data_IF_770978438713
#
_entry.id   IF_770978438713
#
_cell.length_a   1.000
_cell.length_b   1.000
_cell.length_c   1.000
_cell.angle_alpha   90.00
_cell.angle_beta   90.00
_cell.angle_gamma   90.00
#
_symmetry.space_group_name_H-M   'P 1'
#
loop_
_entity.id
_entity.type
_entity.pdbx_description
1 polymer ?
#
# COMPACT_ATOMS: atom_id res chain seq x y z
N UNK A 1 -42.42 2.85 0.33
CA UNK A 1 -41.35 4.64 0.24
C UNK A 1 -39.71 3.86 0.42
N UNK A 2 -38.91 3.68 -0.33
CA UNK A 2 -37.66 3.39 0.16
C UNK A 2 -37.32 4.46 0.66
N UNK A 3 -36.50 3.15 2.46
CA UNK A 3 -35.70 3.96 3.35
C UNK A 3 -34.32 4.25 2.64
N UNK A 4 -33.71 5.05 3.65
CA UNK A 4 -32.13 5.18 3.58
C UNK A 4 -31.36 4.39 3.70
N UNK A 5 -31.85 3.14 4.23
CA UNK A 5 -30.95 2.18 4.43
C UNK A 5 -30.77 0.88 2.81
N UNK A 6 -32.36 1.32 2.37
CA UNK A 6 -32.61 0.32 0.94
C UNK A 6 -32.13 1.26 -0.12
N UNK A 7 -31.98 2.31 -0.61
CA UNK A 7 -31.16 3.10 -1.32
C UNK A 7 -29.61 3.03 -1.20
N UNK A 8 -29.21 3.22 -0.12
CA UNK A 8 -27.65 2.52 0.14
C UNK A 8 -26.98 0.94 -0.13
N UNK A 9 -27.98 0.21 -0.07
CA UNK A 9 -28.05 -1.11 -0.35
C UNK A 9 -28.07 -1.57 -2.43
N UNK A 10 -29.28 -0.95 -2.91
CA UNK A 10 -28.76 -0.71 -4.21
C UNK A 10 -28.18 0.13 -4.75
N UNK A 11 -27.70 0.87 -4.75
CA UNK A 11 -26.41 1.64 -4.94
C UNK A 11 -25.35 0.97 -4.42
N UNK A 12 -24.82 0.37 -3.51
CA UNK A 12 -23.78 -0.73 -2.96
C UNK A 12 -23.51 -1.94 -3.90
N UNK A 13 -25.05 -2.37 -4.75
CA UNK A 13 -25.22 -3.72 -5.53
C UNK A 13 -24.88 -3.33 -7.07
N UNK A 14 -25.35 -2.35 -7.06
CA UNK A 14 -25.18 -1.55 -8.32
C UNK A 14 -23.52 -1.07 -8.44
N UNK A 15 -23.29 -0.41 -8.05
CA UNK A 15 -21.67 -0.20 -7.72
C UNK A 15 -20.55 -1.01 -7.61
N UNK A 16 -21.42 -2.33 -7.08
CA UNK A 16 -20.25 -3.18 -6.69
C UNK A 16 -19.35 -3.84 -7.22
N UNK A 17 -19.83 -4.10 -9.14
CA UNK A 17 -18.73 -3.88 -10.11
C UNK A 17 -17.14 -3.21 -10.27
N UNK A 18 -17.48 -1.87 -9.12
CA UNK A 18 -16.53 -0.57 -9.20
C UNK A 18 -15.50 -1.04 -7.38
N UNK A 19 -16.07 -2.04 -6.76
CA UNK A 19 -15.51 -2.06 -5.75
C UNK A 19 -16.04 -0.73 -4.53
N UNK A 20 -17.20 -0.47 -4.71
CA UNK A 20 -17.69 0.20 -3.99
C UNK A 20 -18.57 -0.63 -3.17
N UNK A 21 -18.41 0.02 -1.61
CA UNK A 21 -19.20 -0.37 -0.67
C UNK A 21 -20.14 0.23 -0.30
N UNK A 22 -20.68 0.13 0.68
CA UNK A 22 -21.90 0.58 1.76
C UNK A 22 -21.23 2.15 2.39
N UNK A 23 -19.63 1.64 2.91
CA UNK A 23 -18.98 2.52 4.00
C UNK A 23 -18.29 3.82 3.33
N UNK A 24 -18.06 3.68 2.02
CA UNK A 24 -18.33 4.34 1.01
C UNK A 24 -19.23 5.46 0.49
N UNK A 25 -20.47 4.87 0.39
CA UNK A 25 -21.63 5.36 -0.05
C UNK A 25 -22.19 6.58 1.59
N UNK A 26 -22.56 5.94 2.12
CA UNK A 26 -22.68 6.37 3.67
C UNK A 26 -21.21 8.03 3.72
N UNK A 27 -20.32 7.48 3.54
CA UNK A 27 -18.81 8.28 3.46
C UNK A 27 -19.15 9.72 2.66
N UNK A 28 -19.62 9.66 1.31
CA UNK A 28 -20.19 10.31 0.82
C UNK A 28 -21.30 11.23 0.94
N UNK A 29 -22.87 10.84 1.24
CA UNK A 29 -23.53 11.38 1.82
C UNK A 29 -23.34 12.05 2.87
N UNK A 30 -22.63 11.87 4.23
CA UNK A 30 -22.55 12.32 5.12
C UNK A 30 -21.14 13.62 4.68
N UNK A 31 -20.02 13.24 3.92
CA UNK A 31 -19.63 14.73 3.52
C UNK A 31 -20.46 15.33 2.81
N UNK A 32 -21.05 15.06 2.00
CA UNK A 32 -22.11 16.52 1.30
C UNK A 32 -23.33 16.96 1.71
N UNK A 33 -23.63 16.19 3.22
CA UNK A 33 -24.81 16.57 3.76
C UNK A 33 -26.01 16.32 3.00
N UNK A 34 -25.96 15.31 2.09
CA UNK A 34 -26.97 14.89 1.47
C UNK A 34 -28.30 14.18 2.12
N UNK A 35 -28.85 14.48 1.69
CA UNK A 35 -30.37 13.46 2.11
C UNK A 35 -30.82 12.60 0.75
N UNK A 36 -32.24 12.08 0.71
CA UNK A 36 -32.12 11.05 -0.67
C UNK A 36 -32.63 11.64 -1.61
N UNK A 37 -33.47 13.00 -1.03
CA UNK A 37 -34.07 13.19 -2.58
C UNK A 37 -33.09 14.14 -3.50
N UNK A 38 -31.94 14.55 -2.72
CA UNK A 38 -30.89 14.88 -3.50
C UNK A 38 -29.95 14.21 -4.34
N UNK A 39 -30.06 13.15 -4.13
CA UNK A 39 -29.64 12.40 -5.50
C UNK A 39 -30.72 12.24 -6.50
N UNK A 40 -31.87 12.84 -6.43
CA UNK A 40 -32.83 12.61 -7.66
C UNK A 40 -32.58 13.86 -8.52
N UNK A 41 -31.39 14.90 -8.35
CA UNK A 41 -31.36 16.14 -9.39
C UNK A 41 -29.72 15.69 -9.77
N UNK A 42 -30.34 16.24 -10.78
CA UNK A 42 -28.43 16.09 -11.60
C UNK A 42 -27.44 16.48 -11.31
N UNK A 43 -27.58 17.85 -10.66
CA UNK A 43 -26.56 18.82 -10.46
C UNK A 43 -25.39 18.00 -9.29
N UNK A 44 -26.64 17.78 -8.06
CA UNK A 44 -26.73 17.04 -6.92
C UNK A 44 -25.86 15.34 -7.09
N UNK A 45 -26.09 14.81 -7.89
CA UNK A 45 -25.88 13.14 -8.44
C UNK A 45 -24.69 13.61 -8.82
N UNK A 46 -24.46 14.99 -9.79
CA UNK A 46 -22.81 14.08 -10.12
C UNK A 46 -21.84 14.97 -9.16
N UNK A 47 -22.20 16.00 -8.21
CA UNK A 47 -21.60 16.12 -6.96
C UNK A 47 -21.40 14.96 -6.35
N UNK A 48 -22.02 13.86 -5.67
CA UNK A 48 -22.37 12.60 -5.35
C UNK A 48 -21.71 11.99 -5.98
N UNK A 49 -21.83 11.66 -6.70
CA UNK A 49 -20.59 10.87 -7.96
C UNK A 49 -19.17 11.27 -7.84
N UNK A 50 -18.61 12.64 -7.75
CA UNK A 50 -17.61 13.10 -7.75
C UNK A 50 -17.13 12.60 -6.26
N UNK A 51 -17.86 12.95 -5.11
CA UNK A 51 -17.18 12.52 -3.91
C UNK A 51 -16.69 11.23 -3.66
N UNK A 52 -18.08 10.36 -4.09
CA UNK A 52 -17.94 8.50 -4.16
C UNK A 52 -16.48 8.57 -4.82
N UNK A 53 -16.39 8.93 -6.00
CA UNK A 53 -15.22 8.43 -6.38
C UNK A 53 -13.72 9.04 -5.83
N UNK A 54 -13.53 10.30 -4.71
CA UNK A 54 -12.57 10.29 -4.07
C UNK A 54 -12.45 9.54 -3.22
N UNK A 55 -13.55 8.91 -2.40
CA UNK A 55 -13.74 8.30 -1.22
C UNK A 55 -13.23 6.39 -1.41
N UNK A 56 -13.73 6.20 -2.95
CA UNK A 56 -14.04 5.09 -3.06
C UNK A 56 -12.16 4.27 -3.45
N UNK A 57 -11.92 5.65 -4.48
CA UNK A 57 -10.82 5.37 -5.76
C UNK A 57 -10.28 6.51 -5.34
N UNK A 58 -9.15 7.06 -4.14
CA UNK A 58 -8.04 7.77 -3.73
C UNK A 58 -7.21 7.42 -4.80
N UNK A 59 -6.36 8.86 -5.57
CA UNK A 59 -5.20 8.84 -6.67
C UNK A 59 -4.81 9.50 -5.61
N UNK A 60 -2.94 8.80 -5.98
CA UNK A 60 -2.09 9.46 -6.18
C UNK A 60 -1.61 10.30 -7.32
N UNK A 61 -1.51 10.80 -7.87
CA UNK A 61 -0.41 11.64 -8.65
C UNK A 61 0.96 11.97 -8.59
N UNK A 62 1.81 10.85 -9.54
CA UNK A 62 3.21 11.40 -9.37
C UNK A 62 3.69 12.12 -10.96
N UNK A 63 4.97 13.09 -10.30
CA UNK A 63 5.38 13.70 -11.47
C UNK A 63 6.58 12.91 -12.41
N UNK A 64 6.49 11.98 -13.15
CA UNK A 64 7.69 11.31 -13.82
C UNK A 64 8.59 11.52 -14.69
N UNK A 65 9.53 11.43 -14.98
CA UNK A 65 10.88 12.16 -15.74
C UNK A 65 11.67 13.34 -14.88
N UNK A 66 11.37 13.12 -13.43
CA UNK A 66 12.42 13.84 -12.97
C UNK A 66 13.66 14.08 -13.18
N UNK A 67 14.28 12.84 -13.64
CA UNK A 67 15.75 13.29 -14.18
C UNK A 67 15.88 14.44 -15.20
N UNK A 68 15.02 14.95 -15.73
CA UNK A 68 15.25 15.87 -16.74
C UNK A 68 15.60 17.32 -16.32
N UNK A 69 16.03 18.47 -16.89
CA UNK A 69 16.69 19.37 -16.24
C UNK A 69 15.59 19.87 -15.44
N UNK A 70 14.13 20.37 -16.88
CA UNK A 70 13.40 20.94 -17.38
C UNK A 70 12.45 20.41 -16.24
N UNK A 71 12.07 19.59 -16.00
CA UNK A 71 11.15 19.06 -14.93
C UNK A 71 11.41 19.47 -13.58
N UNK A 72 12.48 19.94 -13.22
CA UNK A 72 12.58 20.74 -11.79
C UNK A 72 11.61 21.83 -11.38
N UNK A 73 11.56 22.93 -12.70
CA UNK A 73 10.23 23.99 -12.46
C UNK A 73 8.79 23.29 -12.70
N UNK A 74 9.04 22.11 -12.81
CA UNK A 74 7.06 21.96 -13.25
C UNK A 74 6.89 21.25 -12.31
N UNK A 75 8.03 20.45 -11.19
CA UNK A 75 6.71 19.78 -10.21
C UNK A 75 7.08 20.28 -8.94
N UNK A 76 7.63 21.39 -8.92
CA UNK A 76 7.69 22.47 -7.93
C UNK A 76 6.26 23.23 -8.15
N UNK A 77 5.74 23.43 -9.02
CA UNK A 77 4.72 24.26 -8.88
C UNK A 77 3.47 23.29 -9.08
N UNK A 78 3.35 21.94 -9.22
CA UNK A 78 2.48 20.60 -9.44
C UNK A 78 2.50 20.25 -7.66
N UNK A 79 3.94 20.57 -7.25
CA UNK A 79 3.68 20.13 -5.52
C UNK A 79 3.26 18.29 -6.11
N UNK A 80 3.43 17.78 -6.81
CA UNK A 80 3.78 16.30 -6.37
C UNK A 80 5.24 15.37 -6.36
N UNK A 81 4.90 14.31 -5.69
CA UNK A 81 5.85 13.05 -5.94
C UNK A 81 6.68 13.03 -6.89
N UNK A 82 7.72 14.10 -6.99
CA UNK A 82 8.60 13.80 -8.39
C UNK A 82 9.25 12.03 -7.89
N UNK A 83 9.28 11.74 -9.36
CA UNK A 83 10.05 9.89 -9.67
C UNK A 83 10.67 9.86 -11.20
N UNK A 84 11.47 9.27 -11.59
CA UNK A 84 12.48 8.90 -12.64
C UNK A 84 11.93 7.00 -12.50
N UNK A 85 10.95 6.60 -13.50
CA UNK A 85 10.46 5.18 -14.13
C UNK A 85 11.75 4.68 -14.76
N UNK A 86 12.40 5.74 -15.61
CA UNK A 86 13.56 5.16 -16.63
C UNK A 86 14.69 4.60 -15.87
N UNK A 87 15.30 5.54 -14.69
CA UNK A 87 16.13 5.30 -13.17
C UNK A 87 15.74 4.26 -12.92
N UNK A 88 15.06 3.87 -12.25
CA UNK A 88 14.86 2.62 -11.20
C UNK A 88 14.92 1.65 -12.58
N UNK A 89 13.82 2.02 -13.77
CA UNK A 89 14.43 -0.05 -14.20
C UNK A 89 15.21 0.42 -14.82
N UNK A 90 16.35 1.28 -15.31
CA UNK A 90 17.89 1.04 -15.21
C UNK A 90 18.62 0.16 -14.46
N UNK A 91 18.63 0.97 -13.03
CA UNK A 91 19.01 0.03 -11.93
C UNK A 91 18.83 -1.42 -11.63
N UNK A 92 17.57 -1.43 -12.07
CA UNK A 92 16.49 -3.24 -12.03
C UNK A 92 17.29 -3.69 -12.95
N UNK A 93 17.46 -3.37 -14.13
CA UNK A 93 18.02 -4.17 -15.10
C UNK A 93 19.63 -4.36 -15.11
N UNK A 94 20.26 -3.55 -14.42
CA UNK A 94 22.09 -3.49 -14.29
C UNK A 94 21.83 -4.71 -12.85
N UNK A 95 20.98 -4.61 -11.60
CA UNK A 95 21.07 -5.70 -10.63
C UNK A 95 20.90 -6.43 -11.61
N UNK A 96 19.63 -7.01 -12.03
CA UNK A 96 19.56 -8.27 -12.65
C UNK A 96 20.65 -8.86 -13.36
N UNK A 97 21.15 -8.18 -14.30
CA UNK A 97 22.37 -8.60 -15.17
C UNK A 97 23.70 -9.03 -14.02
N UNK A 98 23.65 -8.36 -13.02
CA UNK A 98 24.79 -8.46 -11.96
C UNK A 98 26.13 -8.07 -12.11
N UNK A 99 25.39 -6.35 -12.59
CA UNK A 99 26.40 -5.21 -12.55
C UNK A 99 26.45 -4.73 -11.52
N UNK A 100 25.68 -4.85 -10.95
CA UNK A 100 25.26 -3.60 -9.65
C UNK A 100 24.52 -4.51 -8.64
N UNK A 101 24.56 -4.47 -7.38
CA UNK A 101 23.69 -4.62 -5.81
C UNK A 101 22.91 -3.63 -6.01
N UNK A 102 21.58 -3.45 -6.00
CA UNK A 102 20.42 -2.27 -5.69
C UNK A 102 19.32 -3.42 -5.47
N UNK A 103 18.86 -2.29 -4.12
CA UNK A 103 17.33 -2.97 -3.89
C UNK A 103 16.72 -1.78 -4.60
N UNK A 104 15.10 -1.60 -4.72
CA UNK A 104 14.28 -0.84 -5.25
C UNK A 104 13.86 0.24 -4.21
N UNK A 105 14.10 1.39 -3.87
CA UNK A 105 13.72 2.23 -3.34
C UNK A 105 15.05 2.86 -2.80
N UNK A 106 16.55 2.74 -2.51
CA UNK A 106 16.88 2.72 -2.23
C UNK A 106 18.09 3.98 -2.65
N UNK A 107 18.53 4.38 -1.95
CA UNK A 107 19.35 5.90 -2.14
C UNK A 107 20.71 6.04 -2.68
N UNK A 108 21.51 4.22 -2.96
CA UNK A 108 22.53 4.56 -3.58
C UNK A 108 22.56 2.94 -3.84
N UNK A 109 23.38 2.24 -4.97
CA UNK A 109 23.84 0.58 -5.29
C UNK A 109 25.47 0.68 -4.97
N UNK A 110 25.77 -0.78 -5.11
CA UNK A 110 26.68 -1.13 -4.94
C UNK A 110 27.42 -1.70 -6.15
N UNK A 111 28.62 -1.42 -6.72
CA UNK A 111 28.74 -2.11 -8.23
C UNK A 111 29.45 -3.14 -7.94
N UNK A 112 29.56 -3.99 -8.87
CA UNK A 112 29.69 -5.55 -8.34
C UNK A 112 31.31 -6.22 -9.77
N UNK A 113 31.31 -5.22 -10.53
CA UNK A 113 32.22 -5.49 -11.88
C UNK A 113 32.34 -4.43 -12.37
N UNK A 114 33.70 -3.87 -12.03
CA UNK A 114 34.16 -2.55 -12.16
C UNK A 114 34.78 -2.47 -14.11
N UNK A 115 34.73 -3.65 -14.40
CA UNK A 115 35.61 -3.39 -15.33
C UNK A 115 34.29 -2.99 -16.69
N UNK A 116 34.07 -2.30 -16.94
CA UNK A 116 33.03 -1.73 -17.49
C UNK A 116 33.04 -0.52 -18.61
N UNK A 117 32.38 -0.49 -19.69
CA UNK A 117 32.54 0.49 -20.82
C UNK A 117 32.70 1.59 -19.59
N UNK A 118 33.44 3.10 -20.40
CA UNK A 118 33.42 4.32 -19.96
C UNK A 118 31.49 4.95 -19.94
N UNK A 119 31.07 4.84 -21.14
CA UNK A 119 29.70 5.06 -21.30
C UNK A 119 28.37 4.73 -20.40
N UNK A 120 28.98 3.17 -19.76
CA UNK A 120 28.02 2.45 -18.66
C UNK A 120 28.52 3.38 -17.30
N UNK A 121 29.81 3.44 -17.13
CA UNK A 121 29.94 4.25 -15.85
C UNK A 121 29.85 5.64 -15.44
N UNK A 122 29.75 6.27 -16.41
CA UNK A 122 29.26 7.68 -16.62
C UNK A 122 27.19 7.98 -16.82
N UNK A 123 26.90 6.64 -16.91
CA UNK A 123 25.39 6.34 -16.86
C UNK A 123 24.86 6.17 -15.09
N UNK A 124 25.99 5.30 -14.62
CA UNK A 124 25.64 4.69 -13.60
C UNK A 124 25.99 5.97 -12.29
N UNK A 125 27.00 6.77 -12.80
CA UNK A 125 27.35 7.93 -12.04
C UNK A 125 25.96 9.15 -12.15
N UNK A 126 25.81 9.34 -13.36
CA UNK A 126 24.56 10.14 -13.48
C UNK A 126 23.47 9.76 -12.45
N UNK A 127 22.82 8.11 -12.79
CA UNK A 127 22.32 7.20 -11.97
C UNK A 127 21.91 7.98 -10.42
N UNK A 128 23.51 7.63 -9.76
CA UNK A 128 23.44 7.40 -8.54
C UNK A 128 23.64 9.12 -7.83
N UNK A 129 23.95 10.12 -8.64
CA UNK A 129 23.99 11.29 -8.60
C UNK A 129 22.44 11.88 -8.36
N UNK A 130 21.66 11.38 -9.19
CA UNK A 130 20.20 11.68 -9.29
C UNK A 130 19.54 10.98 -7.72
N UNK A 131 20.18 9.82 -7.81
CA UNK A 131 19.43 9.20 -6.48
C UNK A 131 19.81 9.69 -5.10
N UNK A 132 20.80 10.32 -5.11
CA UNK A 132 21.21 11.05 -3.78
C UNK A 132 20.64 12.38 -3.90
N UNK A 133 19.88 13.10 -4.88
CA UNK A 133 19.70 14.40 -4.77
C UNK A 133 18.40 13.95 -4.30
N UNK A 134 18.10 12.96 -4.60
CA UNK A 134 16.18 12.80 -4.55
C UNK A 134 16.02 12.15 -3.18
N UNK A 135 16.75 11.35 -3.21
CA UNK A 135 16.86 10.25 -1.95
C UNK A 135 15.97 9.15 -2.11
N UNK A 136 16.72 8.63 -3.48
CA UNK A 136 16.11 7.17 -4.21
C UNK A 136 15.30 7.79 -5.81
N UNK A 137 15.18 6.85 -6.56
CA UNK A 137 14.18 7.11 -7.82
C UNK A 137 12.90 7.60 -7.73
N UNK A 138 12.44 7.54 -6.44
CA UNK A 138 10.73 7.96 -6.35
C UNK A 138 9.54 6.82 -6.49
N UNK A 139 10.31 5.65 -7.41
CA UNK A 139 9.32 4.95 -8.00
C UNK A 139 8.73 4.23 -6.26
N UNK A 140 9.34 3.71 -5.21
CA UNK A 140 9.26 3.03 -4.24
C UNK A 140 8.73 3.67 -3.48
N UNK A 141 9.25 4.96 -3.31
CA UNK A 141 8.67 5.78 -2.57
C UNK A 141 6.51 6.32 -2.88
N UNK A 142 6.63 6.27 -3.61
CA UNK A 142 5.45 6.96 -4.39
C UNK A 142 4.27 5.36 -4.19
N UNK A 143 4.83 4.12 -4.36
CA UNK A 143 4.33 2.85 -3.83
C UNK A 143 3.68 2.71 -2.56
N UNK A 144 4.78 2.90 -1.85
CA UNK A 144 4.78 3.27 -0.32
C UNK A 144 3.86 4.13 0.40
N UNK A 145 3.53 5.03 -0.65
CA UNK A 145 2.42 6.62 -0.12
C UNK A 145 1.57 5.96 -0.43
N UNK A 146 1.27 5.21 -1.26
CA UNK A 146 -0.15 5.06 -1.76
C UNK A 146 -0.86 3.61 -1.01
N UNK A 147 0.28 2.59 -1.00
CA UNK A 147 -0.48 1.08 0.10
C UNK A 147 -0.13 1.33 1.32
N UNK A 148 0.28 2.69 1.99
CA UNK A 148 0.60 2.72 3.53
C UNK A 148 0.03 4.33 4.32
N UNK A 149 -0.02 5.06 3.33
CA UNK A 149 -1.10 6.48 3.75
C UNK A 149 -1.96 6.46 2.69
N UNK A 150 -2.39 6.73 1.78
CA UNK A 150 -3.49 6.26 1.31
C UNK A 150 -4.41 5.47 1.28
N UNK A 151 -4.17 3.94 1.10
CA UNK A 151 -5.12 3.13 1.56
C UNK A 151 -4.82 2.84 2.90
N UNK A 152 -3.76 3.42 3.38
CA UNK A 152 -4.17 3.37 5.17
C UNK A 152 -3.54 1.44 5.54
N UNK A 153 -3.07 0.98 4.36
CA UNK A 153 -2.87 -0.36 4.74
C UNK A 153 -1.62 -0.54 5.72
N UNK A 154 -1.77 -1.66 6.73
CA UNK A 154 -0.41 -2.11 7.76
C UNK A 154 -0.37 -3.20 7.04
N UNK A 155 1.38 -3.26 7.73
CA UNK A 155 1.84 -4.62 7.06
C UNK A 155 1.67 -5.55 8.54
N UNK A 156 2.08 -6.67 8.45
CA UNK A 156 1.47 -7.34 9.16
C UNK A 156 2.57 -8.89 8.91
N UNK A 157 3.02 -9.61 9.65
CA UNK A 157 4.18 -10.71 9.62
C UNK A 157 3.65 -11.71 10.45
N UNK A 158 2.91 -12.97 9.93
CA UNK A 158 2.32 -13.68 10.55
C UNK A 158 3.35 -14.76 10.88
N UNK A 159 3.92 -15.52 12.41
CA UNK A 159 4.76 -16.60 12.31
C UNK A 159 4.27 -17.55 13.24
N UNK A 160 5.17 -18.77 13.18
CA UNK A 160 4.34 -20.01 13.98
C UNK A 160 5.28 -20.23 15.45
N UNK A 161 6.54 -19.59 15.34
CA UNK A 161 7.38 -19.64 16.60
C UNK A 161 7.27 -17.91 16.94
N UNK A 162 6.68 -17.42 18.65
CA UNK A 162 6.65 -16.44 18.65
C UNK A 162 8.18 -16.03 19.47
N UNK A 163 9.33 -17.06 19.91
CA UNK A 163 10.71 -16.39 20.29
C UNK A 163 11.34 -16.46 19.29
N UNK A 164 11.36 -17.58 18.25
CA UNK A 164 12.37 -17.36 16.92
C UNK A 164 11.49 -16.57 15.89
N UNK A 165 10.88 -16.13 16.15
CA UNK A 165 10.01 -15.90 15.26
C UNK A 165 10.07 -16.48 13.71
N UNK A 166 9.92 -17.52 13.25
CA UNK A 166 9.87 -18.56 12.69
C UNK A 166 8.88 -19.26 12.07
N UNK A 167 8.69 -19.56 10.65
CA UNK A 167 7.83 -20.88 10.39
C UNK A 167 8.30 -21.94 10.95
N UNK A 168 7.17 -23.35 10.48
CA UNK A 168 8.35 -24.36 10.87
C UNK A 168 9.23 -24.65 10.14
N UNK A 169 9.79 -24.19 8.88
CA UNK A 169 10.81 -24.89 8.08
C UNK A 169 11.60 -23.77 8.93
N UNK A 170 11.93 -22.58 9.62
CA UNK A 170 13.11 -22.35 10.10
C UNK A 170 13.28 -20.60 9.70
N UNK A 171 12.58 -20.09 8.67
CA UNK A 171 12.86 -18.88 7.95
C UNK A 171 12.31 -17.85 9.07
N UNK A 172 12.42 -17.05 9.17
CA UNK A 172 12.90 -15.95 9.65
C UNK A 172 11.87 -14.79 9.37
N UNK A 173 10.36 -14.55 9.83
CA UNK A 173 9.64 -13.95 8.83
C UNK A 173 9.05 -13.85 7.87
N UNK A 174 8.63 -15.25 7.70
CA UNK A 174 8.05 -15.89 6.06
C UNK A 174 7.44 -14.75 5.16
N UNK A 175 6.23 -14.05 6.23
CA UNK A 175 5.45 -13.96 5.19
C UNK A 175 5.50 -12.60 5.90
N UNK A 176 4.83 -11.11 4.87
CA UNK A 176 4.54 -10.25 5.23
C UNK A 176 3.29 -9.94 4.56
N UNK A 177 1.91 -9.65 5.56
CA UNK A 177 0.77 -9.47 5.04
C UNK A 177 0.46 -7.79 4.56
N UNK A 178 0.27 -7.60 3.78
CA UNK A 178 -0.54 -5.71 3.42
C UNK A 178 -2.27 -6.34 3.89
N UNK A 179 -2.48 -5.59 4.90
CA UNK A 179 -4.15 -5.58 5.72
C UNK A 179 -4.29 -4.28 5.64
N UNK A 180 -5.65 -3.80 5.20
CA UNK A 180 -6.45 -2.58 5.19
C UNK A 180 -6.06 -2.55 7.14
N UNK A 181 -6.56 -0.90 6.74
CA UNK A 181 -6.34 -0.35 8.25
C UNK A 181 -7.75 -0.90 9.21
N UNK A 182 -7.39 -1.20 10.21
CA UNK A 182 -8.62 -1.47 11.37
C UNK A 182 -8.66 -2.84 11.18
N UNK A 183 -8.54 -3.57 10.23
CA UNK A 183 -8.11 -5.09 10.25
C UNK A 183 -7.46 -5.60 11.79
N UNK A 184 -8.80 -6.47 12.39
CA UNK A 184 -8.31 -7.26 13.65
C UNK A 184 -7.53 -8.97 13.14
N UNK A 185 -7.19 -9.13 14.43
CA UNK A 185 -6.30 -10.45 14.45
C UNK A 185 -6.99 -11.55 13.94
N UNK A 186 -8.36 -11.84 13.93
CA UNK A 186 -9.04 -12.59 13.35
C UNK A 186 -9.05 -12.89 11.88
N UNK A 187 -9.21 -11.35 11.15
CA UNK A 187 -8.94 -11.24 9.57
C UNK A 187 -7.62 -11.37 9.27
N UNK A 188 -6.53 -11.54 9.94
CA UNK A 188 -5.63 -11.93 9.88
C UNK A 188 -5.70 -13.66 9.54
N UNK A 189 -5.83 -14.13 10.91
CA UNK A 189 -6.24 -15.61 10.93
C UNK A 189 -6.79 -16.17 9.47
N UNK A 190 -8.05 -15.83 9.09
CA UNK A 190 -8.56 -15.64 8.01
C UNK A 190 -7.74 -15.54 6.21
N UNK A 191 -6.89 -14.83 6.85
CA UNK A 191 -5.89 -14.20 5.84
C UNK A 191 -5.15 -15.32 5.37
N UNK A 192 -4.74 -15.38 5.97
CA UNK A 192 -3.44 -16.81 6.65
C UNK A 192 -4.78 -18.61 5.59
N UNK A 193 -5.31 -18.64 6.44
CA UNK A 193 -6.58 -19.95 6.45
C UNK A 193 -7.89 -19.94 6.78
N UNK A 194 -8.88 -20.02 6.13
CA UNK A 194 -9.82 -20.20 6.55
C UNK A 194 -9.97 -21.04 7.96
N UNK A 195 -9.59 -22.13 8.23
CA UNK A 195 -9.24 -22.95 9.53
C UNK A 195 -8.80 -22.38 10.59
N UNK A 196 -7.71 -21.54 10.30
CA UNK A 196 -7.47 -21.18 11.01
C UNK A 196 -8.16 -19.60 12.15
N UNK A 197 -8.94 -19.32 10.75
CA UNK A 197 -10.00 -18.00 11.84
C UNK A 197 -10.98 -18.73 12.44
N UNK A 198 -11.53 -19.93 11.62
CA UNK A 198 -13.09 -20.35 12.49
C UNK A 198 -12.89 -21.08 13.71
N UNK A 199 -11.59 -21.52 13.48
CA UNK A 199 -10.68 -22.16 15.00
C UNK A 199 -9.98 -21.56 15.65
N UNK A 200 -10.17 -19.88 15.49
CA UNK A 200 -9.36 -19.00 16.55
C UNK A 200 -9.53 -19.07 17.65
N UNK A 201 -8.28 -19.51 19.03
CA UNK A 201 -8.22 -19.04 20.23
C UNK A 201 -8.12 -18.17 20.96
N UNK A 202 -6.72 -17.41 20.91
CA UNK A 202 -6.06 -16.09 20.69
C UNK A 202 -5.08 -16.10 19.86
N UNK A 203 -4.38 -14.66 19.90
CA UNK A 203 -3.38 -14.54 19.36
C UNK A 203 -1.90 -14.30 19.81
N UNK A 204 -0.92 -13.97 19.66
CA UNK A 204 0.41 -13.35 20.30
C UNK A 204 1.19 -12.73 19.43
N UNK A 205 1.03 -11.08 20.47
CA UNK A 205 1.90 -10.44 19.95
C UNK A 205 4.12 -10.72 20.47
N UNK A 206 4.11 -11.05 19.38
CA UNK A 206 5.29 -11.49 19.59
C UNK A 206 6.88 -10.55 19.97
N UNK A 207 6.09 -9.47 19.84
CA UNK A 207 7.34 -8.09 20.35
C UNK A 207 7.24 -7.88 21.81
N UNK A 208 5.84 -7.40 22.05
CA UNK A 208 5.83 -7.91 23.72
C UNK A 208 5.58 -8.92 24.19
N UNK A 209 5.58 -9.60 23.50
CA UNK A 209 5.34 -11.13 24.22
C UNK A 209 3.57 -10.93 24.70
N UNK A 210 3.22 -10.31 24.52
CA UNK A 210 1.58 -10.44 24.87
C UNK A 210 0.32 -11.27 24.50
N UNK A 211 -0.64 -11.78 24.80
CA UNK A 211 -1.77 -12.66 24.68
C UNK A 211 -2.72 -11.25 24.29
N UNK A 212 -3.30 -11.48 23.08
CA UNK A 212 -4.46 -10.15 22.45
C UNK A 212 -5.46 -11.32 21.70
N UNK A 213 -6.47 -11.13 21.97
CA UNK A 213 -7.66 -11.01 21.79
C UNK A 213 -8.08 -11.21 20.37
N UNK A 214 -9.35 -12.16 19.80
CA UNK A 214 -9.82 -11.39 18.57
C UNK A 214 -10.30 -10.59 17.83
N UNK A 215 -10.20 -9.36 18.66
CA UNK A 215 -10.75 -8.15 18.04
C UNK A 215 -9.52 -6.66 18.05
N UNK A 216 -8.42 -7.31 18.99
CA UNK A 216 -6.77 -6.76 18.54
C UNK A 216 -6.86 -5.96 17.06
N UNK A 217 -7.05 -4.97 16.93
CA UNK A 217 -7.06 -4.40 15.75
C UNK A 217 -4.93 -4.28 15.59
N UNK A 218 -4.58 -4.79 14.21
CA UNK A 218 -3.47 -4.62 14.09
C UNK A 218 -2.95 -3.05 13.08
N UNK A 219 -1.60 -2.78 13.96
CA UNK A 219 -1.01 -2.20 13.69
C UNK A 219 0.34 -2.65 12.84
N UNK A 220 1.00 -1.85 11.94
CA UNK A 220 1.65 -1.54 11.09
C UNK A 220 3.42 -2.65 11.78
N UNK A 221 3.62 -3.33 11.28
CA UNK A 221 4.98 -4.14 12.14
C UNK A 221 4.30 -4.60 13.09
N UNK A 222 3.24 -5.31 12.79
CA UNK A 222 2.97 -6.41 13.71
C UNK A 222 3.39 -7.69 14.08
N UNK A 223 4.33 -8.07 14.67
CA UNK A 223 4.46 -9.80 14.85
C UNK A 223 3.25 -10.83 15.18
N UNK A 224 2.86 -11.49 14.54
CA UNK A 224 1.42 -12.10 14.56
C UNK A 224 1.32 -13.38 15.13
N UNK A 225 1.74 -14.80 16.22
CA UNK A 225 1.25 -16.12 16.81
C UNK A 225 -0.21 -15.91 16.51
N UNK A 226 -0.62 -16.94 15.50
CA UNK A 226 -2.02 -17.03 15.71
C UNK A 226 -2.21 -18.77 16.10
N UNK A 227 -2.82 -18.86 17.67
CA UNK A 227 -3.19 -19.72 18.17
C UNK A 227 -4.67 -20.64 17.63
N UNK A 228 -4.52 -21.26 17.20
CA UNK A 228 -6.32 -21.95 16.84
C UNK A 228 -6.10 -23.57 17.36
N UNK A 229 -7.46 -23.59 17.40
CA UNK A 229 -7.86 -25.29 17.65
C UNK A 229 -7.22 -26.00 16.78
N UNK A 230 -6.80 -27.05 17.23
CA UNK A 230 -6.23 -28.61 16.10
C UNK A 230 -7.66 -29.45 16.01
#
# INVERSE_FOLDING_TARGET
TLTKGDIIAELAQSLSGLGVKREHIMGALRSLRMEKEDLLKDERLFEFASELRKISKPILVVGNKADMKEARENLKRLNVLPCSAEVELALKEASRKGLIKYIPGDDDFEILKEDMDQRRLKALEFMRNFLKENGGSGVQRAINEVVLNLLGAVVVYPVEDENKLTNKEGEVLPDAFVMPRGSRAIDLAYRIHSDLGDNFIKAIDCRNKKVIGRDYVLKNGDVIKIVARA
#
